data_IF_628241491242
#
_entry.id   IF_628241491242
#
_cell.length_a   1.000
_cell.length_b   1.000
_cell.length_c   1.000
_cell.angle_alpha   90.00
_cell.angle_beta   90.00
_cell.angle_gamma   90.00
#
_symmetry.space_group_name_H-M   'P 1'
#
loop_
_entity.id
_entity.type
_entity.pdbx_description
1 polymer ?
#
# COMPACT_ATOMS: atom_id res chain seq x y z
N UNK A 1 -16.16 -2.45 3.83
CA UNK A 1 -14.43 -2.52 3.51
C UNK A 1 -13.75 -2.73 2.16
N UNK A 2 -13.26 -2.03 2.29
CA UNK A 2 -12.47 -1.84 0.42
C UNK A 2 -11.24 -2.88 0.77
N UNK A 3 -10.97 -4.18 0.24
CA UNK A 3 -9.80 -4.54 0.25
C UNK A 3 -8.52 -4.32 -0.91
N UNK A 4 -9.20 -3.85 -1.83
CA UNK A 4 -8.40 -3.66 -3.06
C UNK A 4 -8.57 -2.05 -3.23
N UNK A 5 -7.68 -1.18 -2.70
CA UNK A 5 -8.01 0.28 -2.59
C UNK A 5 -7.26 0.97 -4.59
N UNK A 6 -8.04 2.08 -4.97
CA UNK A 6 -7.34 2.58 -6.00
C UNK A 6 -5.86 3.10 -5.96
N UNK A 7 -5.30 3.03 -6.75
CA UNK A 7 -3.69 3.65 -6.46
C UNK A 7 -3.35 4.27 -7.23
N UNK A 8 -4.03 5.29 -8.69
CA UNK A 8 -3.67 6.20 -9.18
C UNK A 8 -3.22 7.76 -7.86
N UNK A 9 -2.52 8.45 -8.84
CA UNK A 9 -2.73 10.23 -7.73
C UNK A 9 -3.68 10.43 -7.34
N UNK A 10 -5.10 10.21 -7.99
CA UNK A 10 -6.53 10.67 -7.80
C UNK A 10 -7.26 10.04 -6.42
N UNK A 11 -6.73 8.77 -6.52
CA UNK A 11 -7.45 7.71 -5.50
C UNK A 11 -7.38 8.39 -4.35
N UNK A 12 -8.51 7.88 -3.13
CA UNK A 12 -8.04 8.75 -2.12
C UNK A 12 -7.39 8.12 -1.26
N UNK A 13 -6.47 7.12 -1.12
CA UNK A 13 -5.45 6.17 -0.43
C UNK A 13 -4.37 7.04 -0.56
N UNK A 14 -3.49 6.99 -1.88
CA UNK A 14 -2.48 8.03 -2.07
C UNK A 14 -2.82 9.56 -1.48
N UNK A 15 -3.69 9.78 -1.88
CA UNK A 15 -4.22 11.12 -1.62
C UNK A 15 -4.07 11.47 -0.09
N UNK A 16 -4.77 10.75 0.74
CA UNK A 16 -4.95 10.91 2.28
C UNK A 16 -3.18 10.16 2.81
N UNK A 17 -2.24 9.33 2.15
CA UNK A 17 -0.89 8.77 2.61
C UNK A 17 0.19 10.59 2.16
N UNK A 18 -0.13 11.74 1.41
CA UNK A 18 0.26 12.78 1.12
C UNK A 18 0.18 13.85 1.78
N UNK A 19 -1.02 13.93 2.33
CA UNK A 19 -1.32 14.95 3.25
C UNK A 19 -0.55 14.02 4.70
N UNK A 20 -0.19 13.06 4.74
CA UNK A 20 0.94 12.61 5.91
C UNK A 20 2.19 12.79 5.84
N UNK A 21 2.18 13.47 4.46
CA UNK A 21 3.89 13.37 4.13
C UNK A 21 4.32 12.26 3.74
N UNK A 22 3.71 11.40 2.93
CA UNK A 22 4.34 10.18 2.71
C UNK A 22 3.85 10.23 0.96
N UNK A 23 4.95 10.46 0.59
CA UNK A 23 4.88 10.43 -1.47
C UNK A 23 4.80 8.69 -1.59
N UNK A 24 4.01 9.22 -3.13
CA UNK A 24 3.37 7.83 -3.68
C UNK A 24 4.33 6.30 -3.77
N UNK A 25 6.09 6.54 -4.22
CA UNK A 25 6.97 5.96 -4.43
C UNK A 25 7.45 4.77 -2.84
N UNK A 26 6.89 5.68 -1.79
CA UNK A 26 6.93 5.38 -0.53
C UNK A 26 6.17 4.52 -0.28
N UNK A 27 4.73 5.10 -0.54
CA UNK A 27 3.56 4.29 0.15
C UNK A 27 3.89 2.59 -0.82
N UNK A 28 3.59 2.35 -1.92
CA UNK A 28 4.08 1.42 -2.48
C UNK A 28 5.02 0.59 -2.44
N UNK A 29 6.16 1.08 -1.66
CA UNK A 29 7.21 0.30 -0.47
C UNK A 29 6.71 -0.13 0.43
N UNK A 30 6.07 0.78 1.38
CA UNK A 30 5.13 0.48 2.44
C UNK A 30 4.26 -0.64 2.18
N UNK A 31 3.79 -0.66 1.22
CA UNK A 31 2.30 -1.82 1.13
C UNK A 31 3.31 -2.93 0.52
N UNK A 32 4.51 -2.90 0.05
CA UNK A 32 5.31 -4.14 -0.35
C UNK A 32 5.60 -4.67 0.84
N UNK A 33 6.54 -3.90 2.02
CA UNK A 33 6.82 -4.83 3.47
C UNK A 33 6.07 -5.46 3.65
N UNK A 34 4.49 -5.31 3.52
CA UNK A 34 3.29 -5.73 4.29
C UNK A 34 3.12 -7.14 2.97
N UNK A 35 3.01 -7.51 1.74
CA UNK A 35 2.77 -8.28 1.20
C UNK A 35 3.48 -9.71 1.82
N UNK A 36 3.21 -10.54 2.34
CA UNK A 36 3.66 -11.88 2.48
C UNK A 36 2.76 -13.06 1.80
N UNK A 37 3.39 -13.97 1.52
CA UNK A 37 2.44 -15.43 0.82
C UNK A 37 1.87 -16.01 2.26
N UNK A 38 1.02 -16.50 2.43
CA UNK A 38 0.31 -17.30 3.30
C UNK A 38 0.78 -18.73 2.99
N UNK A 39 1.42 -19.22 1.63
CA UNK A 39 1.65 -20.31 1.34
C UNK A 39 3.24 -20.28 2.15
N UNK A 40 4.25 -19.83 2.30
CA UNK A 40 5.27 -19.48 2.30
C UNK A 40 6.21 -19.56 3.99
N UNK A 41 5.52 -21.48 4.52
CA UNK A 41 6.63 -21.25 5.76
C UNK A 41 6.15 -23.19 6.15
N UNK A 42 7.19 -24.22 5.14
CA UNK A 42 6.95 -25.20 5.58
C UNK A 42 8.27 -25.83 5.59
N UNK A 43 8.55 -24.87 7.43
CA UNK A 43 9.87 -25.28 8.00
C UNK A 43 9.22 -26.03 9.04
#
# INVERSE_FOLDING_TARGET
>A
MNTIPGMTPTSLLPMAALEMGIDFDQLVIEILKTAQLDYGESS
#
